data_IF_829345070458
#
_entry.id   IF_829345070458
#
_cell.length_a   1.000
_cell.length_b   1.000
_cell.length_c   1.000
_cell.angle_alpha   90.00
_cell.angle_beta   90.00
_cell.angle_gamma   90.00
#
_symmetry.space_group_name_H-M   'P 1'
#
loop_
_entity.id
_entity.type
_entity.pdbx_description
1 polymer ?
#
# COMPACT_ATOMS: atom_id res chain seq x y z
N UNK A 1 -11.38 6.79 -5.30
CA UNK A 1 -10.46 6.03 -5.87
C UNK A 1 -9.18 6.98 -5.86
N UNK A 2 -7.57 7.24 -6.27
CA UNK A 2 -6.85 7.74 -6.21
C UNK A 2 -5.38 7.68 -7.08
N UNK A 3 -5.05 7.82 -7.99
CA UNK A 3 -3.77 7.20 -8.36
C UNK A 3 -3.19 8.53 -7.90
N UNK A 4 -2.03 7.92 -7.15
CA UNK A 4 -0.81 8.96 -6.69
C UNK A 4 0.18 9.73 -7.71
N UNK A 5 0.19 10.66 -7.87
CA UNK A 5 1.02 11.65 -8.40
C UNK A 5 0.77 12.73 -7.96
N UNK A 6 -0.46 13.69 -7.93
CA UNK A 6 -0.83 14.04 -6.85
C UNK A 6 -1.78 13.22 -6.19
N UNK A 7 -1.81 13.20 -4.63
CA UNK A 7 -2.87 12.48 -3.88
C UNK A 7 -3.57 13.18 -3.48
N UNK A 8 -5.05 12.68 -3.20
CA UNK A 8 -6.29 13.41 -3.07
C UNK A 8 -7.08 12.93 -2.19
N UNK A 9 -7.51 13.58 -1.14
CA UNK A 9 -7.78 13.72 0.41
C UNK A 9 -9.39 12.59 0.75
N UNK A 10 -9.98 13.03 -0.07
CA UNK A 10 -11.11 12.54 0.00
C UNK A 10 -11.67 11.11 -0.73
N UNK A 11 -10.48 10.58 -0.92
CA UNK A 11 -10.50 9.06 -1.65
C UNK A 11 -10.65 8.34 -0.43
N UNK A 12 -11.20 6.95 -0.64
CA UNK A 12 -11.60 5.75 0.39
C UNK A 12 -10.11 4.91 -0.35
N UNK A 13 -9.31 5.14 -1.57
CA UNK A 13 -8.79 3.85 -1.47
C UNK A 13 -7.47 4.85 -2.52
N UNK A 14 -6.69 4.35 -2.43
CA UNK A 14 -5.21 4.67 -3.05
C UNK A 14 -4.53 3.95 -3.74
N UNK A 15 -3.83 4.21 -5.36
CA UNK A 15 -3.47 3.44 -6.16
C UNK A 15 -2.33 4.11 -6.38
N UNK A 16 -1.35 3.56 -6.37
CA UNK A 16 0.12 4.39 -6.58
C UNK A 16 1.06 3.05 -7.33
N UNK A 17 1.35 3.82 -8.44
CA UNK A 17 2.88 2.82 -9.29
C UNK A 17 4.29 3.55 -8.22
N UNK A 18 5.43 2.91 -8.65
CA UNK A 18 6.19 2.86 -8.34
C UNK A 18 7.07 4.12 -7.13
N UNK A 19 7.40 4.43 -5.95
CA UNK A 19 7.03 5.57 -5.57
C UNK A 19 8.94 5.26 -4.79
N UNK A 20 9.55 6.18 -4.43
CA UNK A 20 10.73 6.59 -3.54
C UNK A 20 10.19 5.99 -1.89
N UNK A 21 11.65 5.60 -1.26
CA UNK A 21 11.61 5.42 0.38
C UNK A 21 10.85 7.06 0.58
N UNK A 22 11.32 7.73 0.55
CA UNK A 22 10.93 9.14 0.80
C UNK A 22 9.09 9.06 1.21
N UNK A 23 8.43 9.11 -0.55
CA UNK A 23 6.74 9.32 -0.34
C UNK A 23 6.46 8.15 0.24
N UNK A 24 6.81 6.77 -0.11
CA UNK A 24 6.57 5.34 1.14
C UNK A 24 6.53 5.81 2.79
N UNK A 25 7.32 6.48 2.81
CA UNK A 25 7.73 7.10 4.54
C UNK A 25 6.20 7.73 4.53
N UNK A 26 5.73 8.78 3.66
CA UNK A 26 4.15 9.76 4.09
C UNK A 26 3.53 9.03 3.35
N UNK A 27 3.53 7.95 2.76
CA UNK A 27 1.95 6.86 2.98
C UNK A 27 1.96 5.87 4.31
N UNK A 28 2.90 5.65 4.36
CA UNK A 28 2.64 4.99 5.57
C UNK A 28 2.44 5.86 6.82
N UNK A 29 3.30 6.88 7.00
CA UNK A 29 2.69 7.75 8.64
C UNK A 29 1.50 8.01 7.95
N UNK A 30 0.66 8.37 7.04
CA UNK A 30 -0.74 8.94 6.91
C UNK A 30 -1.85 7.98 7.11
N UNK A 31 -1.19 6.53 5.95
CA UNK A 31 -2.24 5.95 6.72
C UNK A 31 -2.13 4.50 7.05
N UNK A 32 -1.17 3.81 7.43
CA UNK A 32 -0.54 2.67 7.59
C UNK A 32 -0.03 2.26 9.33
N UNK A 33 0.60 3.77 9.75
CA UNK A 33 1.05 3.28 11.42
C UNK A 33 0.62 2.56 12.15
N UNK A 34 -1.07 3.01 12.29
CA UNK A 34 -1.69 2.10 13.11
C UNK A 34 -1.71 0.64 13.27
N UNK A 35 -1.28 0.07 12.07
CA UNK A 35 -1.94 -0.95 11.39
C UNK A 35 -0.96 -2.28 11.82
N UNK A 36 -0.11 -2.04 13.05
CA UNK A 36 0.77 -3.32 13.29
C UNK A 36 1.64 -3.54 12.47
N UNK A 37 1.82 -3.13 11.11
CA UNK A 37 3.52 -3.10 10.06
C UNK A 37 4.29 -2.29 10.10
N UNK A 38 5.06 -3.14 10.38
CA UNK A 38 6.90 -2.07 10.70
C UNK A 38 6.74 -1.54 9.60
N UNK A 39 7.42 -0.37 8.81
CA UNK A 39 7.58 0.00 7.60
C UNK A 39 8.46 -0.45 6.84
N UNK A 40 9.31 -1.16 7.56
CA UNK A 40 10.33 -1.93 6.48
C UNK A 40 9.31 -2.89 5.69
N UNK A 41 8.57 -4.05 6.54
CA UNK A 41 7.65 -4.41 5.60
C UNK A 41 6.69 -4.26 4.61
N UNK A 42 6.09 -3.18 5.13
CA UNK A 42 5.77 -2.11 4.25
C UNK A 42 6.35 -1.90 2.84
N UNK A 43 7.52 -1.47 3.04
CA UNK A 43 8.26 -1.01 1.51
C UNK A 43 9.01 -2.21 1.55
N UNK A 44 9.06 -3.58 1.80
CA UNK A 44 9.63 -4.36 1.09
C UNK A 44 8.17 -5.45 0.42
N UNK A 45 7.28 -5.34 0.59
CA UNK A 45 5.84 -5.47 0.34
C UNK A 45 5.85 -4.34 -1.25
N UNK A 46 5.66 -3.37 -0.95
CA UNK A 46 5.70 -2.64 -2.16
C UNK A 46 6.61 -2.58 -3.59
N UNK A 47 8.05 -2.47 -3.05
CA UNK A 47 9.21 -3.40 -3.59
C UNK A 47 9.12 -4.47 -4.24
N UNK A 48 8.32 -5.47 -3.83
CA UNK A 48 8.35 -6.55 -4.17
C UNK A 48 7.16 -6.86 -5.63
N UNK A 49 6.00 -6.47 -5.49
CA UNK A 49 5.44 -5.67 -6.62
C UNK A 49 5.53 -4.67 -7.67
N UNK A 50 6.52 -4.56 -7.26
CA UNK A 50 7.01 -3.23 -8.50
C UNK A 50 8.13 -4.28 -9.40
N UNK A 51 8.88 -5.20 -8.34
CA UNK A 51 10.14 -5.64 -8.86
C UNK A 51 9.10 -6.66 -9.71
N UNK A 52 7.98 -7.15 -9.47
CA UNK A 52 7.86 -8.25 -10.51
C UNK A 52 7.28 -7.90 -12.08
N UNK A 53 7.02 -6.50 -12.28
CA UNK A 53 6.90 -6.19 -13.30
C UNK A 53 6.50 -4.50 -13.17
N UNK A 54 7.23 -3.49 -13.51
CA UNK A 54 6.91 -1.76 -13.22
C UNK A 54 5.52 -1.24 -13.29
N UNK A 55 5.04 -1.95 -13.87
CA UNK A 55 3.78 -1.67 -14.74
C UNK A 55 2.52 -1.99 -13.42
N UNK A 56 2.86 -2.53 -12.84
CA UNK A 56 2.12 -2.93 -11.21
C UNK A 56 2.15 -1.92 -10.21
N UNK A 57 1.04 -2.01 -10.04
CA UNK A 57 0.52 -0.93 -8.57
C UNK A 57 0.50 -1.09 -7.62
N UNK A 58 0.38 -0.56 -6.29
CA UNK A 58 0.06 -1.14 -4.99
C UNK A 58 -1.35 -0.23 -4.88
N UNK A 59 -2.24 -0.91 -4.22
CA UNK A 59 -3.79 -0.46 -3.74
C UNK A 59 -3.69 -0.47 -2.21
N UNK A 60 -4.12 0.54 -1.65
CA UNK A 60 -4.28 0.57 -0.36
C UNK A 60 -5.98 0.92 -0.17
N UNK A 61 -6.92 0.44 0.75
CA UNK A 61 -8.10 0.21 0.38
C UNK A 61 -8.42 0.93 2.08
N UNK A 62 -8.74 1.97 2.30
CA UNK A 62 -9.05 2.42 3.94
C UNK A 62 -10.59 1.72 4.17
N UNK A 63 -10.97 1.38 3.27
CA UNK A 63 -12.38 1.10 4.08
C UNK A 63 -12.42 -0.46 4.63
N UNK A 64 -11.48 -0.97 3.90
CA UNK A 64 -11.12 -2.76 4.97
C UNK A 64 -10.03 -2.76 6.07
N UNK A 65 -10.15 -3.62 6.65
CA UNK A 65 -9.16 -3.85 7.83
C UNK A 65 -7.87 -4.80 6.97
N UNK A 66 -6.68 -5.11 7.74
CA UNK A 66 -5.34 -5.09 7.21
C UNK A 66 -5.79 -6.28 6.66
N UNK A 67 -6.43 -7.74 7.57
CA UNK A 67 -6.70 -8.63 7.06
C UNK A 67 -7.51 -9.30 5.95
N UNK A 68 -8.11 -8.16 5.68
CA UNK A 68 -9.28 -8.38 4.27
C UNK A 68 -9.12 -7.53 3.43
N UNK A 69 -8.01 -7.10 2.56
CA UNK A 69 -8.26 -6.39 1.24
C UNK A 69 -7.54 -5.00 1.98
N UNK A 70 -6.67 -4.20 3.14
CA UNK A 70 -6.59 -3.26 2.97
C UNK A 70 -5.63 -3.09 1.81
N UNK A 71 -4.54 -3.91 1.83
CA UNK A 71 -3.13 -3.67 1.08
C UNK A 71 -3.53 -4.88 -0.12
N UNK A 72 -3.16 -4.37 -1.25
CA UNK A 72 -3.48 -5.54 -2.46
C UNK A 72 -2.55 -4.97 -3.49
N UNK A 73 -2.13 -5.92 -4.16
CA UNK A 73 -1.37 -5.87 -5.47
C UNK A 73 -2.34 -5.66 -6.56
N UNK A 74 -2.09 -4.65 -6.84
CA UNK A 74 -3.39 -4.39 -7.89
C UNK A 74 -4.72 -4.34 -7.66
N UNK A 75 -5.70 -4.56 -7.96
CA UNK A 75 -7.17 -4.35 -7.10
C UNK A 75 -7.87 -5.66 -6.59
N UNK A 76 -7.22 -6.88 -6.98
CA UNK A 76 -7.74 -8.15 -6.36
C UNK A 76 -7.18 -8.71 -5.96
N UNK A 77 -5.25 -8.91 -5.89
CA UNK A 77 -5.04 -9.52 -4.86
C UNK A 77 -4.35 -9.06 -3.44
N UNK A 78 -5.19 -9.42 -3.08
CA UNK A 78 -5.02 -9.37 -1.41
C UNK A 78 -3.58 -9.78 -0.46
N UNK A 79 -3.22 -8.70 0.18
CA UNK A 79 -2.01 -8.96 0.62
C UNK A 79 -2.57 -9.10 2.39
N UNK A 80 -1.81 -9.88 2.94
CA UNK A 80 -1.66 -10.22 4.44
C UNK A 80 -0.76 -10.26 5.31
N UNK A 81 -0.58 -9.15 6.03
CA UNK A 81 0.57 -9.37 7.09
C UNK A 81 1.03 -10.61 7.27
N UNK A 82 2.05 -10.74 7.43
CA UNK A 82 2.32 -12.18 7.87
C UNK A 82 2.69 -12.49 9.16
N UNK A 83 3.00 -10.83 9.68
CA UNK A 83 3.05 -11.32 11.00
C UNK A 83 1.96 -11.25 12.21
N UNK A 84 1.03 -11.29 11.29
CA UNK A 84 -0.52 -11.45 11.60
C UNK A 84 -0.95 -12.99 11.92
N UNK A 85 0.13 -13.85 11.47
CA UNK A 85 -0.56 -15.31 11.62
C UNK A 85 0.13 -16.06 12.67
#
# INVERSE_FOLDING_TARGET
MYVLGPIRENANMFIFFKQDRKNLMHIFNDHCAGDGIPFELFCRFCNQVWGEDKHNFVTIDLTRPVESGKYRKGLNDFWINPLST
#
